data_IF_803735621534
#
_entry.id   IF_803735621534
#
_cell.length_a   1.000
_cell.length_b   1.000
_cell.length_c   1.000
_cell.angle_alpha   90.00
_cell.angle_beta   90.00
_cell.angle_gamma   90.00
#
_symmetry.space_group_name_H-M   'P 1'
#
loop_
_entity.id
_entity.type
_entity.pdbx_description
1 polymer ?
#
# COMPACT_ATOMS: atom_id res chain seq x y z
N UNK A 1 21.09 -10.40 -0.57
CA UNK A 1 19.89 -10.99 -1.70
C UNK A 1 18.78 -10.25 -1.31
N UNK A 2 18.67 -8.87 -1.98
CA UNK A 2 17.60 -7.99 -1.72
C UNK A 2 16.34 -8.62 -2.78
N UNK A 3 15.71 -9.65 -2.67
CA UNK A 3 14.75 -9.95 -3.61
C UNK A 3 13.36 -9.66 -2.86
N UNK A 4 12.97 -8.38 -2.64
CA UNK A 4 11.43 -7.96 -2.38
C UNK A 4 10.08 -9.15 -3.62
N UNK A 5 9.38 -9.47 -2.62
CA UNK A 5 9.05 -10.79 -3.24
C UNK A 5 8.27 -9.44 -4.30
N UNK A 6 8.36 -10.69 -5.60
CA UNK A 6 7.99 -10.10 -6.74
C UNK A 6 6.78 -10.23 -7.21
N UNK A 7 6.12 -11.29 -6.43
CA UNK A 7 4.36 -11.53 -6.98
C UNK A 7 3.17 -11.38 -6.77
N UNK A 8 3.11 -10.42 -5.64
CA UNK A 8 1.62 -9.28 -5.28
C UNK A 8 2.00 -8.65 -4.26
N UNK A 9 1.64 -7.15 -4.60
CA UNK A 9 1.38 -5.94 -3.16
C UNK A 9 0.01 -6.61 -2.84
N UNK A 10 0.38 -7.04 -1.64
CA UNK A 10 -0.95 -7.48 -0.75
C UNK A 10 -1.11 -5.91 -0.06
N UNK A 11 -2.69 -5.64 -0.88
CA UNK A 11 -3.17 -4.36 -0.87
C UNK A 11 -3.97 -4.37 0.59
N UNK A 12 -4.40 -5.33 1.10
CA UNK A 12 -4.98 -5.36 2.55
C UNK A 12 -3.93 -5.03 3.68
N UNK A 13 -2.86 -5.56 3.48
CA UNK A 13 -1.59 -5.29 4.48
C UNK A 13 -1.25 -3.93 4.57
N UNK A 14 -1.61 -3.47 2.97
CA UNK A 14 -1.07 -1.87 2.70
C UNK A 14 -2.17 -0.52 3.59
N UNK A 15 -3.39 -1.79 3.46
CA UNK A 15 -4.68 -0.74 4.16
C UNK A 15 -4.60 -0.70 5.69
N UNK A 16 -4.32 -2.01 5.98
CA UNK A 16 -4.53 -2.04 7.64
C UNK A 16 -2.95 -1.05 8.53
N UNK A 17 -1.77 -0.58 7.04
CA UNK A 17 -0.57 0.10 7.64
C UNK A 17 -1.09 1.41 7.52
N UNK A 18 -1.97 2.10 6.64
CA UNK A 18 -2.42 3.32 6.61
C UNK A 18 -3.02 3.97 7.45
N UNK A 19 -2.65 5.28 7.91
CA UNK A 19 -3.09 5.93 9.12
C UNK A 19 -4.39 6.67 8.53
N UNK A 20 -5.57 6.94 8.77
CA UNK A 20 -6.45 8.27 8.80
C UNK A 20 -6.61 8.97 9.42
N UNK A 21 -6.31 10.58 8.78
CA UNK A 21 -5.83 11.74 9.51
C UNK A 21 -7.54 12.28 8.73
N UNK A 22 -8.27 12.13 9.77
CA UNK A 22 -9.49 13.04 9.84
C UNK A 22 -10.67 11.91 9.41
N UNK A 23 -10.21 11.07 8.73
CA UNK A 23 -11.29 9.59 8.34
C UNK A 23 -10.95 8.57 8.95
N UNK A 24 -12.13 7.91 8.72
CA UNK A 24 -11.84 6.54 9.33
C UNK A 24 -11.82 5.24 8.21
N UNK A 25 -11.66 4.37 8.67
CA UNK A 25 -11.65 3.05 7.60
C UNK A 25 -12.79 2.72 6.75
N UNK A 26 -13.41 2.46 7.65
CA UNK A 26 -14.91 2.60 7.29
C UNK A 26 -15.39 3.29 6.87
N UNK A 27 -15.35 4.61 6.54
CA UNK A 27 -15.74 5.62 5.46
C UNK A 27 -16.12 5.13 4.25
N UNK A 28 -17.04 5.93 3.53
CA UNK A 28 -17.41 5.68 2.52
C UNK A 28 -16.20 6.22 1.25
N UNK A 29 -16.11 6.99 1.61
CA UNK A 29 -14.46 7.66 0.47
C UNK A 29 -13.06 6.69 0.77
N UNK A 30 -12.71 6.07 1.98
CA UNK A 30 -12.13 5.74 1.82
C UNK A 30 -12.08 4.15 1.49
N UNK A 31 -13.17 3.63 1.95
CA UNK A 31 -13.72 2.61 0.87
C UNK A 31 -13.70 2.36 -0.69
N UNK A 32 -14.43 3.45 -0.98
CA UNK A 32 -13.84 3.92 -2.77
C UNK A 32 -12.81 4.15 -3.21
N UNK A 33 -11.45 4.41 -2.29
CA UNK A 33 -10.44 4.91 -2.47
C UNK A 33 -10.00 3.39 -3.04
N UNK A 34 -9.92 2.67 -1.84
CA UNK A 34 -9.43 0.93 -1.99
C UNK A 34 -9.72 0.57 -3.12
N UNK A 35 -10.95 0.67 -3.14
CA UNK A 35 -11.28 -0.40 -3.99
C UNK A 35 -11.24 0.03 -5.65
N UNK A 36 -10.91 1.55 -5.60
CA UNK A 36 -9.99 1.77 -7.04
C UNK A 36 -8.52 1.37 -6.91
N UNK A 37 -7.94 1.14 -6.19
CA UNK A 37 -6.81 0.51 -6.36
C UNK A 37 -6.53 -0.65 -6.12
N UNK A 38 -7.40 -1.55 -5.63
CA UNK A 38 -7.44 -2.94 -6.04
C UNK A 38 -7.64 -3.50 -7.15
N UNK A 39 -8.57 -2.56 -8.03
CA UNK A 39 -8.94 -2.81 -9.15
C UNK A 39 -7.83 -2.26 -9.96
N UNK A 40 -6.77 -1.52 -9.79
CA UNK A 40 -5.80 -1.15 -10.32
C UNK A 40 -4.67 -2.64 -10.90
N UNK A 41 -3.99 -2.79 -12.24
CA UNK A 41 -3.17 -3.54 -12.03
C UNK A 41 -1.64 -3.66 -11.29
N UNK A 42 -1.14 -4.50 -10.99
CA UNK A 42 -0.27 -4.77 -10.16
C UNK A 42 1.22 -3.58 -10.41
N UNK A 43 1.43 -3.21 -11.56
CA UNK A 43 2.19 -1.98 -11.66
C UNK A 43 1.87 -0.78 -11.97
N UNK A 44 0.48 -0.26 -11.38
CA UNK A 44 -0.05 1.17 -11.39
C UNK A 44 0.15 0.73 -9.86
N UNK A 45 -0.32 -0.08 -9.01
CA UNK A 45 -0.03 -0.62 -8.15
C UNK A 45 1.15 -0.16 -7.15
N UNK A 46 2.31 -0.62 -8.16
CA UNK A 46 3.59 -0.24 -7.59
C UNK A 46 4.09 1.28 -7.68
N UNK A 47 3.07 1.69 -8.76
CA UNK A 47 3.49 3.43 -9.01
C UNK A 47 3.17 4.07 -7.92
N UNK A 48 1.84 3.74 -7.81
CA UNK A 48 0.99 4.44 -6.36
C UNK A 48 2.08 4.51 -4.89
N UNK A 49 2.29 2.90 -4.75
CA UNK A 49 3.07 2.78 -3.97
C UNK A 49 4.56 3.74 -3.62
N UNK A 50 5.93 3.58 -4.96
CA UNK A 50 6.25 4.75 -4.97
C UNK A 50 6.14 6.00 -4.60
N UNK A 51 5.29 6.16 -5.47
CA UNK A 51 4.59 7.72 -5.51
C UNK A 51 4.88 8.14 -3.70
N UNK A 52 3.69 7.51 -2.83
CA UNK A 52 3.99 7.74 -1.38
C UNK A 52 5.07 7.56 -0.62
N UNK A 53 5.73 6.31 -0.96
CA UNK A 53 6.89 6.23 0.06
C UNK A 53 8.15 6.20 -0.46
N UNK A 54 8.11 6.92 -1.50
CA UNK A 54 9.71 6.52 -2.35
C UNK A 54 10.39 5.63 -2.78
N UNK A 55 9.50 4.47 -2.45
CA UNK A 55 10.90 3.05 -1.81
C UNK A 55 10.24 2.20 -3.27
N UNK A 56 11.23 1.91 -4.12
CA UNK A 56 10.69 0.87 -5.13
C UNK A 56 10.84 -0.12 -4.75
N UNK A 57 10.96 -0.82 -3.92
CA UNK A 57 10.93 -2.47 -3.41
C UNK A 57 10.36 -2.28 -2.15
N UNK A 58 9.18 -3.16 -1.57
CA UNK A 58 8.69 -3.31 -0.18
C UNK A 58 10.13 -4.16 0.73
N UNK A 59 10.25 -3.86 1.69
CA UNK A 59 11.15 -4.56 2.53
C UNK A 59 10.68 -6.19 2.89
N UNK A 60 11.36 -6.98 3.39
CA UNK A 60 10.86 -8.72 3.49
C UNK A 60 9.85 -8.56 3.88
N UNK A 61 9.72 -7.56 5.52
CA UNK A 61 8.89 -7.66 6.42
C UNK A 61 7.36 -6.38 5.79
N UNK A 62 7.07 -6.32 4.42
CA UNK A 62 6.16 -5.87 3.93
C UNK A 62 6.22 -4.24 4.75
N UNK A 63 4.56 -4.47 4.36
CA UNK A 63 4.41 -2.62 4.72
C UNK A 63 4.90 -2.50 6.17
N UNK A 64 4.53 -3.50 7.00
CA UNK A 64 5.20 -2.91 8.62
C UNK A 64 6.57 -2.91 8.65
N UNK A 65 7.58 -2.88 7.55
CA UNK A 65 8.72 -2.55 7.26
C UNK A 65 9.07 -1.02 6.78
N UNK A 66 8.54 -0.79 6.59
CA UNK A 66 8.21 1.02 6.21
C UNK A 66 8.59 1.89 7.14
N UNK A 67 9.48 3.11 7.23
CA UNK A 67 10.44 3.82 8.68
C UNK A 67 9.39 4.33 8.60
N UNK A 68 7.71 4.66 8.20
CA UNK A 68 6.38 5.38 8.20
C UNK A 68 5.22 4.49 8.21
N UNK A 69 4.06 4.63 8.86
CA UNK A 69 3.34 4.25 8.44
C UNK A 69 2.64 5.53 7.13
N UNK A 70 2.13 4.41 6.19
CA UNK A 70 1.27 5.48 5.05
C UNK A 70 0.26 6.31 5.56
#
# INVERSE_FOLDING_TARGET
>A
MLGGNKNSINMKDCRSHTQYNGYKEKDRHVNWFWKAVESMPVEQQRQLLFFWTSVKYLPSEGFGGLSSKL
#
